data_IF_307227409719
#
_entry.id   IF_307227409719
#
_cell.length_a   1.000
_cell.length_b   1.000
_cell.length_c   1.000
_cell.angle_alpha   90.00
_cell.angle_beta   90.00
_cell.angle_gamma   90.00
#
_symmetry.space_group_name_H-M   'P 1'
#
loop_
_entity.id
_entity.type
_entity.pdbx_description
1 polymer ?
#
# COMPACT_ATOMS: atom_id res chain seq x y z
N UNK A 1 6.28 44.22 59.57
CA UNK A 1 6.05 43.04 58.91
C UNK A 1 4.49 42.54 58.43
N UNK A 2 4.99 43.48 56.93
CA UNK A 2 3.23 43.01 55.98
C UNK A 2 3.19 42.17 55.30
N UNK A 3 2.38 40.96 54.97
CA UNK A 3 1.69 40.22 54.44
C UNK A 3 0.12 40.76 53.95
N UNK A 4 -0.12 40.58 52.99
CA UNK A 4 -0.10 40.10 51.74
C UNK A 4 -1.14 40.72 50.98
N UNK A 5 -0.91 40.69 49.21
CA UNK A 5 -1.07 40.64 48.07
C UNK A 5 -2.63 39.64 47.39
N UNK A 6 -3.00 39.83 46.87
CA UNK A 6 -4.40 39.14 46.27
C UNK A 6 -4.02 38.82 44.92
N UNK A 7 -4.52 37.47 44.66
CA UNK A 7 -4.81 37.13 43.50
C UNK A 7 -5.07 37.53 42.05
N UNK A 8 -4.64 36.91 40.62
CA UNK A 8 -5.17 36.14 40.20
C UNK A 8 -4.64 36.05 38.56
N UNK A 9 -4.77 34.89 38.05
CA UNK A 9 -4.49 34.08 37.03
C UNK A 9 -3.78 35.18 35.65
N UNK A 10 -3.32 33.71 34.48
CA UNK A 10 -2.82 34.29 33.32
C UNK A 10 -3.46 33.91 32.40
N UNK A 11 -3.44 34.76 31.63
CA UNK A 11 -3.71 34.71 29.61
C UNK A 11 -2.32 34.63 29.01
N UNK A 12 -2.63 33.38 28.02
CA UNK A 12 -2.02 32.97 26.55
C UNK A 12 -1.69 34.39 25.38
N UNK A 13 -0.44 34.49 24.58
CA UNK A 13 0.05 33.82 23.84
C UNK A 13 1.33 34.31 23.33
N UNK A 14 2.34 33.70 23.35
CA UNK A 14 3.25 33.85 22.09
C UNK A 14 3.64 35.34 21.09
N UNK A 15 4.76 35.69 21.21
CA UNK A 15 5.61 35.25 20.08
C UNK A 15 5.88 36.07 18.67
N UNK A 16 7.12 37.55 19.14
CA UNK A 16 7.08 38.42 17.58
C UNK A 16 8.32 38.33 17.27
N UNK A 17 7.99 38.42 15.78
CA UNK A 17 9.54 38.79 15.16
C UNK A 17 8.80 39.31 13.83
N UNK A 18 9.21 40.05 12.43
CA UNK A 18 9.63 41.36 12.94
C UNK A 18 9.87 41.88 11.41
N UNK A 19 9.24 43.04 11.43
CA UNK A 19 9.22 43.69 9.62
C UNK A 19 10.40 43.99 9.01
N UNK A 20 10.56 43.85 7.52
CA UNK A 20 11.31 44.75 7.02
C UNK A 20 10.85 44.82 5.34
N UNK A 21 10.49 46.04 4.91
CA UNK A 21 9.67 46.26 3.66
C UNK A 21 11.05 47.30 3.27
N UNK A 22 12.03 47.13 2.11
CA UNK A 22 11.59 47.81 0.95
C UNK A 22 12.91 47.43 -0.16
N UNK A 23 11.63 48.14 -1.33
CA UNK A 23 12.54 47.83 -2.68
C UNK A 23 12.33 49.21 -3.57
N UNK A 24 12.74 50.08 -4.48
CA UNK A 24 12.94 49.88 -5.77
C UNK A 24 14.26 50.02 -6.38
N UNK A 25 14.52 49.58 -7.79
CA UNK A 25 15.52 49.85 -8.17
C UNK A 25 15.72 50.51 -9.80
N UNK A 26 16.68 50.79 -10.41
CA UNK A 26 16.80 50.92 -11.85
C UNK A 26 17.84 50.93 -12.85
N UNK A 27 17.73 50.40 -13.61
CA UNK A 27 18.99 50.58 -14.93
C UNK A 27 19.48 49.34 -14.85
N UNK A 28 19.58 48.88 -16.80
CA UNK A 28 19.85 49.49 -17.76
C UNK A 28 20.10 48.42 -18.37
N UNK A 29 20.20 48.24 -20.32
CA UNK A 29 20.32 47.46 -20.98
C UNK A 29 21.86 46.97 -21.77
N UNK A 30 22.13 45.31 -21.97
CA UNK A 30 22.98 45.30 -23.54
C UNK A 30 24.21 45.06 -23.40
N UNK A 31 24.52 43.42 -23.81
CA UNK A 31 25.17 43.29 -25.07
C UNK A 31 26.92 43.91 -25.00
N UNK A 32 27.42 42.80 -25.51
CA UNK A 32 29.05 42.82 -26.32
C UNK A 32 29.98 42.07 -25.25
N UNK A 33 30.45 40.74 -26.09
CA UNK A 33 31.21 40.10 -26.75
C UNK A 33 32.99 40.57 -25.66
N UNK A 34 33.58 39.30 -25.80
CA UNK A 34 34.79 38.94 -26.17
C UNK A 34 36.12 38.91 -25.12
N UNK A 35 36.63 37.45 -24.97
CA UNK A 35 37.81 36.56 -25.28
C UNK A 35 39.02 37.39 -24.42
N UNK A 36 39.46 36.56 -23.77
CA UNK A 36 40.60 36.92 -22.74
C UNK A 36 41.62 35.65 -22.38
N UNK A 37 41.48 34.65 -22.93
CA UNK A 37 42.67 33.04 -22.19
C UNK A 37 43.76 33.43 -21.59
N UNK A 38 44.72 32.63 -20.75
CA UNK A 38 44.43 31.07 -20.84
C UNK A 38 44.51 30.46 -19.53
N UNK A 39 44.32 28.65 -19.48
CA UNK A 39 44.65 27.74 -19.19
C UNK A 39 44.44 26.03 -19.67
N UNK A 40 45.63 25.66 -20.08
CA UNK A 40 45.37 24.50 -21.05
C UNK A 40 44.72 23.01 -20.08
N UNK A 41 44.41 22.77 -20.46
CA UNK A 41 44.36 20.86 -20.41
C UNK A 41 43.25 20.28 -21.56
N UNK A 42 43.68 19.21 -22.51
CA UNK A 42 43.28 19.03 -23.85
C UNK A 42 42.43 18.16 -23.60
N UNK A 43 41.65 17.40 -24.22
CA UNK A 43 40.98 16.27 -24.56
C UNK A 43 39.76 16.69 -25.59
N UNK A 44 40.62 16.15 -26.73
CA UNK A 44 39.86 15.85 -28.05
C UNK A 44 38.76 14.74 -28.33
N UNK A 45 37.67 15.27 -28.83
CA UNK A 45 37.37 15.80 -29.96
C UNK A 45 36.76 14.64 -30.89
N UNK A 46 35.12 15.13 -31.24
CA UNK A 46 34.41 14.19 -32.49
C UNK A 46 33.32 13.86 -31.88
N UNK A 47 31.96 15.06 -32.41
CA UNK A 47 31.04 15.29 -32.76
C UNK A 47 30.62 14.52 -33.54
N UNK A 48 29.06 13.86 -33.32
CA UNK A 48 27.92 14.54 -33.87
C UNK A 48 26.55 13.93 -34.32
N UNK A 49 25.32 14.29 -34.42
CA UNK A 49 23.93 13.92 -34.75
C UNK A 49 23.60 13.97 -36.13
N UNK A 50 22.59 13.30 -36.47
CA UNK A 50 21.73 13.29 -37.49
C UNK A 50 20.63 12.11 -37.65
N UNK A 51 19.56 12.84 -38.21
CA UNK A 51 18.19 11.90 -38.27
C UNK A 51 17.83 10.88 -39.39
N UNK A 52 16.53 10.72 -39.44
CA UNK A 52 16.09 9.29 -38.57
C UNK A 52 15.51 8.15 -40.38
N UNK A 53 15.90 7.08 -40.50
CA UNK A 53 15.20 6.61 -41.54
C UNK A 53 14.26 5.14 -41.38
N UNK A 54 13.59 4.50 -41.92
CA UNK A 54 12.87 3.55 -41.46
C UNK A 54 13.06 2.28 -42.50
N UNK A 55 12.61 1.46 -42.03
CA UNK A 55 12.32 -0.02 -42.64
C UNK A 55 13.73 -0.99 -42.63
N UNK A 56 13.22 -2.53 -42.31
CA UNK A 56 13.95 -3.07 -43.09
C UNK A 56 14.22 -4.15 -42.34
N UNK A 57 13.43 -5.41 -41.25
CA UNK A 57 14.04 -6.62 -41.14
C UNK A 57 14.64 -7.44 -42.66
N UNK A 58 15.86 -7.99 -42.36
CA UNK A 58 15.69 -9.45 -41.50
C UNK A 58 17.29 -9.96 -41.37
N UNK A 59 17.13 -11.00 -40.60
CA UNK A 59 18.11 -12.09 -40.22
C UNK A 59 19.26 -12.09 -39.92
N UNK A 60 19.70 -12.50 -39.15
CA UNK A 60 19.55 -13.37 -38.25
C UNK A 60 20.89 -14.04 -37.23
N UNK A 61 21.11 -14.92 -36.53
CA UNK A 61 21.57 -15.42 -35.75
C UNK A 61 22.28 -14.87 -34.34
N UNK A 62 22.46 -15.26 -33.20
CA UNK A 62 22.84 -14.96 -32.17
C UNK A 62 22.21 -15.47 -31.03
N UNK A 63 22.00 -16.84 -30.67
CA UNK A 63 22.06 -17.50 -29.38
C UNK A 63 21.82 -16.84 -28.06
N UNK A 64 20.95 -17.21 -27.27
CA UNK A 64 20.73 -16.67 -25.40
C UNK A 64 19.52 -18.06 -25.48
N UNK A 65 20.12 -19.29 -24.89
CA UNK A 65 19.66 -20.30 -24.24
C UNK A 65 18.57 -19.82 -23.40
N UNK A 66 17.54 -20.57 -22.51
CA UNK A 66 16.63 -20.32 -22.03
C UNK A 66 16.92 -19.76 -20.51
N UNK A 67 16.31 -18.74 -20.04
CA UNK A 67 16.43 -18.26 -18.82
C UNK A 67 15.81 -19.51 -17.74
N UNK A 68 16.69 -20.22 -17.06
CA UNK A 68 16.98 -21.42 -16.85
C UNK A 68 16.51 -21.73 -15.83
N UNK A 69 16.06 -23.24 -15.87
CA UNK A 69 15.24 -23.86 -14.85
C UNK A 69 16.39 -23.47 -13.58
N UNK A 70 15.32 -22.57 -12.36
CA UNK A 70 15.79 -22.59 -11.41
C UNK A 70 15.70 -23.74 -10.42
N UNK A 71 16.45 -24.70 -9.95
CA UNK A 71 15.63 -26.46 -9.46
C UNK A 71 15.94 -25.89 -7.78
N UNK A 72 15.43 -24.41 -7.73
CA UNK A 72 14.92 -24.19 -6.07
C UNK A 72 14.08 -24.49 -5.62
N UNK A 73 13.89 -26.54 -5.63
CA UNK A 73 12.72 -26.92 -5.18
C UNK A 73 11.94 -26.90 -4.23
N UNK A 74 10.52 -25.96 -4.25
CA UNK A 74 9.33 -26.18 -4.25
C UNK A 74 7.84 -26.41 -5.06
N UNK A 75 8.17 -26.88 -5.94
CA UNK A 75 7.25 -27.02 -6.92
C UNK A 75 5.74 -27.33 -6.72
N UNK A 76 5.22 -26.48 -5.28
CA UNK A 76 3.88 -26.77 -5.51
C UNK A 76 3.16 -25.68 -6.72
N UNK A 77 3.46 -26.50 -7.86
CA UNK A 77 3.14 -26.71 -9.35
C UNK A 77 1.62 -27.65 -8.67
N UNK A 78 1.38 -27.12 -7.44
CA UNK A 78 -0.34 -27.09 -7.19
C UNK A 78 -0.89 -26.45 -8.19
N UNK A 79 -1.57 -26.62 -9.41
CA UNK A 79 -3.01 -26.65 -9.08
C UNK A 79 -3.57 -27.18 -7.63
N UNK A 80 -3.63 -25.80 -6.37
CA UNK A 80 -3.88 -26.23 -5.76
C UNK A 80 -5.30 -26.02 -4.94
N UNK A 81 -6.23 -26.56 -4.92
CA UNK A 81 -7.32 -26.32 -4.15
C UNK A 81 -6.80 -25.48 -3.06
N UNK A 82 -7.07 -24.12 -3.50
CA UNK A 82 -7.06 -22.68 -2.43
C UNK A 82 -8.26 -22.97 -2.00
N UNK A 83 -7.83 -22.62 -0.28
CA UNK A 83 -8.66 -23.05 0.70
C UNK A 83 -9.89 -21.67 0.91
N UNK A 84 -11.05 -21.75 0.62
CA UNK A 84 -12.31 -21.04 0.92
C UNK A 84 -12.30 -20.76 2.12
N UNK A 85 -12.54 -19.00 1.84
CA UNK A 85 -12.69 -18.51 2.78
C UNK A 85 -14.60 -18.62 3.60
N UNK A 86 -14.47 -18.66 4.59
CA UNK A 86 -15.88 -18.87 4.84
C UNK A 86 -16.90 -17.24 4.89
N UNK A 87 -18.10 -17.33 4.76
CA UNK A 87 -19.22 -16.27 4.99
C UNK A 87 -19.64 -15.89 5.70
N UNK A 88 -19.66 -14.80 6.70
CA UNK A 88 -20.30 -14.83 8.14
C UNK A 88 -21.58 -13.91 8.49
N UNK A 89 -22.07 -13.68 9.31
CA UNK A 89 -23.39 -13.09 9.37
C UNK A 89 -22.67 -11.87 10.14
N UNK A 90 -22.18 -10.57 10.30
CA UNK A 90 -21.64 -9.86 10.98
C UNK A 90 -22.80 -8.44 11.20
N UNK A 91 -22.95 -7.94 12.10
CA UNK A 91 -24.22 -6.82 12.19
C UNK A 91 -22.88 -5.50 12.64
N UNK A 92 -22.72 -4.57 11.58
CA UNK A 92 -21.93 -2.95 11.77
C UNK A 92 -22.60 -1.88 11.78
N UNK A 93 -23.73 -2.25 12.47
CA UNK A 93 -24.42 -1.04 13.28
C UNK A 93 -23.82 -0.58 14.35
N UNK A 94 -23.04 -0.70 15.43
CA UNK A 94 -22.52 -1.35 16.53
C UNK A 94 -21.31 -0.16 16.31
N UNK A 95 -20.44 -0.61 15.12
CA UNK A 95 -19.33 -0.60 14.71
C UNK A 95 -18.27 0.23 14.94
N UNK A 96 -16.98 0.77 15.20
CA UNK A 96 -16.24 1.31 15.48
C UNK A 96 -16.00 1.92 14.08
N UNK A 97 -15.89 3.11 13.15
CA UNK A 97 -16.14 3.40 11.94
C UNK A 97 -15.25 4.55 11.86
N UNK A 98 -14.44 4.51 10.68
CA UNK A 98 -13.59 5.76 10.19
C UNK A 98 -14.83 6.68 9.58
N UNK A 99 -14.79 8.00 8.84
CA UNK A 99 -15.71 9.09 8.50
C UNK A 99 -14.90 10.10 7.49
N UNK A 100 -15.71 10.04 6.77
CA UNK A 100 -14.95 11.37 5.83
C UNK A 100 -13.88 10.92 4.66
N UNK A 101 -12.74 11.74 4.57
CA UNK A 101 -11.81 10.89 3.51
C UNK A 101 -10.20 11.04 3.72
N UNK A 102 -10.26 11.52 4.82
CA UNK A 102 -8.60 11.51 5.37
C UNK A 102 -8.87 10.04 6.19
N UNK A 103 -7.61 9.42 6.28
CA UNK A 103 -7.26 8.32 7.14
C UNK A 103 -7.11 8.78 8.53
N UNK A 104 -7.92 7.78 9.36
CA UNK A 104 -8.22 7.64 11.11
C UNK A 104 -7.72 6.77 11.43
N UNK A 105 -6.80 6.61 12.81
CA UNK A 105 -6.67 5.50 13.60
C UNK A 105 -8.01 5.20 14.49
N UNK A 106 -8.62 3.82 14.30
CA UNK A 106 -9.63 3.06 15.05
C UNK A 106 -9.01 2.27 15.58
N UNK A 107 -9.40 2.74 17.20
CA UNK A 107 -8.98 2.02 18.30
C UNK A 107 -10.25 1.63 19.16
N UNK A 108 -9.98 0.16 19.85
CA UNK A 108 -11.04 -0.54 20.13
C UNK A 108 -10.97 -0.52 21.28
N UNK A 109 -11.71 -1.79 22.86
CA UNK A 109 -11.88 -1.81 23.63
C UNK A 109 -11.69 -2.91 23.95
N UNK A 110 -11.07 -2.39 25.42
CA UNK A 110 -10.82 -4.15 26.05
C UNK A 110 -12.02 -5.08 25.62
N UNK A 111 -12.52 -5.46 24.80
CA UNK A 111 -13.40 -6.16 24.56
C UNK A 111 -13.75 -6.77 23.23
N UNK A 112 -14.40 -7.51 22.62
CA UNK A 112 -14.74 -7.91 21.29
C UNK A 112 -15.27 -6.91 20.73
N UNK A 113 -14.42 -6.05 19.67
CA UNK A 113 -14.88 -5.01 18.52
C UNK A 113 -15.11 -6.01 17.23
N UNK A 114 -15.93 -4.55 16.73
CA UNK A 114 -15.83 -4.59 15.31
C UNK A 114 -15.64 -3.12 14.33
N UNK A 115 -14.17 -3.07 14.17
CA UNK A 115 -13.72 -1.98 13.31
C UNK A 115 -13.70 -2.01 12.61
N UNK A 116 -14.20 -0.95 11.51
CA UNK A 116 -14.70 -1.21 9.60
C UNK A 116 -13.79 -0.06 9.61
N UNK A 117 -13.03 -0.52 8.40
CA UNK A 117 -11.87 0.96 7.46
C UNK A 117 -12.92 2.01 6.48
N UNK A 118 -12.64 2.98 6.45
CA UNK A 118 -13.08 4.44 6.01
C UNK A 118 -12.80 4.22 4.36
N UNK A 119 -13.16 5.65 4.13
CA UNK A 119 -12.17 5.65 2.81
C UNK A 119 -11.03 6.46 2.63
N UNK A 120 -10.09 6.61 3.86
CA UNK A 120 -9.10 7.12 3.96
C UNK A 120 -8.28 6.02 4.30
N UNK A 121 -6.44 5.95 4.51
CA UNK A 121 -6.00 5.24 5.05
C UNK A 121 -6.09 4.94 6.48
N UNK A 122 -6.89 4.07 6.92
CA UNK A 122 -6.79 3.74 8.40
C UNK A 122 -5.66 2.90 9.32
N UNK A 123 -5.20 2.98 10.26
CA UNK A 123 -5.21 2.20 11.29
C UNK A 123 -6.30 1.89 12.34
N UNK A 124 -5.95 0.27 12.28
CA UNK A 124 -7.17 -0.33 13.22
C UNK A 124 -6.67 -0.83 14.07
N UNK A 125 -6.41 -1.09 15.82
CA UNK A 125 -6.18 -1.05 16.84
C UNK A 125 -7.04 -2.29 17.42
N UNK A 126 -7.44 -3.39 18.11
CA UNK A 126 -8.25 -3.81 18.65
C UNK A 126 -7.97 -3.94 19.91
N UNK A 127 -6.88 -4.09 20.59
CA UNK A 127 -6.94 -4.53 21.79
C UNK A 127 -7.21 -5.76 22.15
N UNK A 128 -7.78 -5.78 23.13
CA UNK A 128 -7.90 -7.25 23.87
C UNK A 128 -9.51 -7.40 23.44
N UNK A 129 -9.39 -8.93 23.26
CA UNK A 129 -10.94 -9.83 23.11
C UNK A 129 -11.24 -10.09 21.70
N UNK A 130 -11.97 -10.87 21.31
CA UNK A 130 -11.75 -11.35 19.77
C UNK A 130 -12.28 -10.46 18.87
N UNK A 131 -11.50 -9.71 17.92
CA UNK A 131 -11.88 -8.23 17.15
C UNK A 131 -12.15 -8.91 15.64
N UNK A 132 -13.08 -8.19 15.18
CA UNK A 132 -13.48 -8.45 13.80
C UNK A 132 -12.71 -6.84 12.82
N UNK A 133 -11.59 -6.96 12.20
CA UNK A 133 -11.26 -5.96 11.37
C UNK A 133 -11.76 -6.28 10.02
N UNK A 134 -12.55 -5.21 9.53
CA UNK A 134 -13.41 -4.69 8.60
C UNK A 134 -12.87 -4.10 7.29
N UNK A 135 -12.04 -4.50 6.54
CA UNK A 135 -12.08 -3.99 5.90
C UNK A 135 -12.92 -3.45 4.08
N UNK A 136 -13.60 -2.56 3.91
CA UNK A 136 -14.15 -2.43 2.92
C UNK A 136 -13.85 -1.91 1.24
N UNK A 137 -14.15 -3.29 0.75
CA UNK A 137 -13.80 -3.02 -0.77
C UNK A 137 -13.58 -1.72 -1.03
N UNK A 138 -12.35 -1.29 -1.70
CA UNK A 138 -11.92 0.38 -2.04
C UNK A 138 -11.58 -0.31 -3.99
N UNK A 139 -11.91 0.71 -4.75
CA UNK A 139 -11.35 0.65 -5.96
C UNK A 139 -9.96 1.01 -6.49
N UNK A 140 -9.13 1.30 -5.06
CA UNK A 140 -7.85 1.72 -4.93
C UNK A 140 -7.42 1.35 -4.56
N UNK A 141 -6.03 0.44 -5.22
CA UNK A 141 -4.75 -0.35 -4.54
C UNK A 141 -3.43 0.45 -3.94
N UNK A 142 -2.94 -0.39 -3.49
CA UNK A 142 -1.33 0.34 -3.33
C UNK A 142 -0.94 0.80 -1.93
N UNK A 143 0.78 0.88 -2.19
CA UNK A 143 0.93 1.33 -0.57
C UNK A 143 0.39 2.70 -0.08
N UNK A 144 -0.13 3.49 -0.87
CA UNK A 144 -0.78 5.36 0.14
C UNK A 144 -1.64 4.96 -0.15
N UNK A 145 -2.42 3.96 -0.08
CA UNK A 145 -3.89 3.26 -0.09
C UNK A 145 -4.48 2.21 0.89
N UNK A 146 -3.51 1.03 1.37
CA UNK A 146 -3.83 0.11 2.23
C UNK A 146 -3.78 0.53 3.18
N UNK A 147 -5.45 -0.18 4.09
CA UNK A 147 -5.60 -0.18 5.87
C UNK A 147 -4.33 -0.79 6.24
N UNK A 148 -4.23 -0.78 7.66
CA UNK A 148 -3.30 -1.02 8.36
C UNK A 148 -4.36 -2.07 9.76
N UNK A 149 -3.80 -3.16 10.48
CA UNK A 149 -4.14 -4.02 11.14
C UNK A 149 -2.75 -3.56 12.30
N UNK A 150 -2.95 -3.01 13.10
CA UNK A 150 -1.78 -3.06 14.18
C UNK A 150 -1.28 -3.77 15.08
N UNK A 151 -2.35 -4.98 15.77
CA UNK A 151 -2.41 -5.46 16.94
C UNK A 151 -3.20 -7.16 16.48
N UNK A 152 -2.90 -7.30 15.29
CA UNK A 152 -3.78 -8.75 15.34
C UNK A 152 -3.43 -9.84 16.16
N UNK A 153 -3.91 -10.27 16.65
CA UNK A 153 -3.48 -11.59 17.57
C UNK A 153 -4.37 -13.02 17.39
N UNK A 154 -3.98 -14.44 16.83
CA UNK A 154 -4.77 -15.08 17.04
C UNK A 154 -5.20 -15.69 17.98
N UNK A 155 -4.46 -15.56 18.83
CA UNK A 155 -5.14 -16.11 20.02
C UNK A 155 -6.10 -15.96 21.23
N UNK A 156 -6.01 -14.45 20.82
CA UNK A 156 -7.48 -13.67 21.30
C UNK A 156 -8.56 -13.86 20.23
N UNK A 157 -8.51 -14.53 19.19
CA UNK A 157 -9.42 -14.75 18.21
C UNK A 157 -9.80 -13.93 17.20
N UNK A 158 -8.96 -12.75 16.94
CA UNK A 158 -9.21 -11.97 15.71
C UNK A 158 -9.49 -12.78 14.29
N UNK A 159 -10.20 -11.54 13.50
CA UNK A 159 -10.63 -12.19 12.30
C UNK A 159 -10.40 -11.01 11.55
N UNK A 160 -9.65 -10.91 9.95
CA UNK A 160 -9.70 -10.28 9.13
C UNK A 160 -11.06 -10.29 8.14
N UNK A 161 -11.61 -9.63 8.26
CA UNK A 161 -13.35 -9.54 7.55
C UNK A 161 -13.46 -8.20 6.31
N UNK A 162 -13.72 -9.36 5.29
CA UNK A 162 -13.82 -8.43 3.67
C UNK A 162 -15.37 -8.22 2.99
N UNK A 163 -15.20 -7.15 3.71
CA UNK A 163 -17.05 -6.59 3.80
C UNK A 163 -16.95 -6.02 1.60
N UNK A 164 -17.56 -6.73 0.97
CA UNK A 164 -17.57 -6.43 -0.41
C UNK A 164 -18.71 -7.89 -1.42
N UNK A 165 -19.54 -7.25 -1.79
CA UNK A 165 -20.79 -8.35 -2.39
C UNK A 165 -20.67 -8.14 -3.58
N UNK A 166 -18.82 -8.34 -3.95
CA UNK A 166 -18.63 -8.02 -5.30
C UNK A 166 -17.53 -8.99 -5.64
N UNK A 167 -17.16 -9.94 -4.72
CA UNK A 167 -15.65 -10.38 -4.30
C UNK A 167 -15.91 -11.83 -5.14
N UNK A 168 -16.79 -12.26 -5.73
CA UNK A 168 -17.37 -13.35 -6.63
C UNK A 168 -17.78 -12.77 -7.62
N UNK A 169 -16.30 -12.44 -8.95
CA UNK A 169 -16.80 -12.23 -10.15
C UNK A 169 -17.50 -14.08 -10.79
N UNK A 170 -18.78 -13.53 -12.03
CA UNK A 170 -19.26 -14.33 -12.27
C UNK A 170 -19.93 -15.36 -11.16
N UNK A 171 -20.06 -16.78 -11.25
CA UNK A 171 -21.16 -17.80 -10.42
C UNK A 171 -20.04 -18.45 -9.65
N UNK A 172 -19.41 -17.83 -9.30
CA UNK A 172 -18.32 -17.65 -7.72
C UNK A 172 -19.46 -18.17 -6.74
N UNK A 173 -19.21 -19.05 -6.09
CA UNK A 173 -20.33 -19.20 -4.85
C UNK A 173 -19.09 -18.77 -3.58
N UNK A 174 -17.93 -19.19 -3.68
CA UNK A 174 -16.96 -18.80 -2.54
C UNK A 174 -15.79 -18.19 -2.95
N UNK A 175 -14.68 -17.43 -2.11
CA UNK A 175 -13.68 -17.22 -3.22
C UNK A 175 -12.62 -17.70 -2.30
N UNK A 176 -11.39 -17.59 -2.79
CA UNK A 176 -10.25 -18.61 -2.29
C UNK A 176 -9.35 -17.62 -1.57
N UNK A 177 -8.52 -18.38 -0.65
CA UNK A 177 -7.00 -18.06 0.18
C UNK A 177 -6.08 -18.78 -0.34
N UNK A 178 -4.96 -17.41 -0.24
CA UNK A 178 -3.78 -18.37 -0.37
C UNK A 178 -2.63 -17.76 0.40
N UNK A 179 -1.92 -18.89 1.54
CA UNK A 179 -0.45 -18.12 1.86
C UNK A 179 0.13 -17.62 0.45
N UNK A 180 1.17 -16.37 0.82
CA UNK A 180 2.66 -16.73 0.05
C UNK A 180 3.66 -16.16 0.89
N UNK A 181 4.70 -17.12 1.27
CA UNK A 181 5.84 -16.86 2.20
C UNK A 181 6.58 -15.91 1.49
N UNK A 182 6.49 -15.14 0.40
CA UNK A 182 7.12 -13.76 0.15
C UNK A 182 6.43 -12.67 -1.38
N UNK A 183 6.92 -11.94 -1.55
CA UNK A 183 6.84 -11.47 -2.59
C UNK A 183 6.60 -11.91 -4.18
N UNK A 184 7.34 -12.81 -4.19
CA UNK A 184 7.81 -13.53 -5.78
C UNK A 184 6.53 -14.63 -5.68
N UNK A 185 6.76 -15.09 -4.33
CA UNK A 185 5.51 -16.38 -4.49
C UNK A 185 3.62 -15.32 -4.21
N UNK A 186 3.54 -14.49 -4.38
CA UNK A 186 2.43 -13.86 -4.23
C UNK A 186 2.27 -13.60 -5.27
N UNK A 187 3.40 -12.75 -6.72
CA UNK A 187 2.96 -12.87 -8.09
C UNK A 187 2.83 -14.31 -9.04
N UNK A 188 2.98 -15.24 -8.23
CA UNK A 188 3.34 -16.36 -9.08
C UNK A 188 1.24 -16.69 -8.33
N UNK A 189 1.17 -16.75 -7.05
CA UNK A 189 -0.49 -16.78 -7.23
C UNK A 189 -0.83 -15.68 -8.12
N UNK A 190 -0.75 -14.46 -7.92
CA UNK A 190 -1.40 -13.76 -9.08
C UNK A 190 -1.29 -13.63 -10.39
N UNK A 191 -1.23 -14.97 -10.34
CA UNK A 191 -1.52 -15.45 -11.87
C UNK A 191 -2.40 -16.71 -11.94
N UNK A 192 -3.06 -16.94 -10.82
CA UNK A 192 -4.04 -18.52 -10.70
C UNK A 192 -5.40 -17.46 -10.20
N UNK A 193 -6.37 -18.70 -10.27
CA UNK A 193 -7.47 -18.51 -9.51
C UNK A 193 -8.03 -18.12 -8.24
N UNK A 194 -7.07 -17.86 -7.86
CA UNK A 194 -7.17 -16.98 -6.05
C UNK A 194 -7.18 -15.90 -6.32
N UNK A 195 -8.67 -15.90 -5.56
CA UNK A 195 -9.06 -14.58 -5.02
C UNK A 195 -8.61 -13.58 -3.43
N UNK A 196 -7.83 -13.98 -3.00
CA UNK A 196 -7.00 -12.95 -1.80
C UNK A 196 -5.86 -13.78 -1.49
N UNK A 197 -4.52 -12.91 -1.09
CA UNK A 197 -3.31 -13.45 -1.15
C UNK A 197 -2.46 -12.63 0.37
N UNK A 198 -2.24 -13.30 0.92
CA UNK A 198 -1.47 -13.26 2.08
C UNK A 198 -0.10 -13.27 1.88
N UNK A 199 1.18 -12.34 1.77
CA UNK A 199 2.10 -12.16 2.00
C UNK A 199 2.94 -12.45 3.31
N UNK A 200 3.19 -13.16 3.90
CA UNK A 200 3.38 -13.74 5.37
C UNK A 200 5.09 -12.84 5.69
N UNK A 201 6.24 -12.74 4.57
CA UNK A 201 6.85 -11.99 5.18
C UNK A 201 6.67 -10.34 5.15
N UNK A 202 5.01 -9.76 5.05
CA UNK A 202 5.49 -8.61 5.15
C UNK A 202 4.22 -8.38 5.33
N UNK A 203 3.31 -9.06 6.01
CA UNK A 203 1.58 -8.80 6.34
C UNK A 203 0.82 -8.25 5.52
N UNK A 204 0.98 -8.31 4.11
CA UNK A 204 0.21 -7.74 2.87
C UNK A 204 -0.99 -8.70 2.70
N UNK A 205 -1.54 -7.60 2.72
CA UNK A 205 -3.11 -8.72 1.91
C UNK A 205 -3.71 -8.21 0.18
N UNK A 206 -3.96 -8.68 -0.27
CA UNK A 206 -3.91 -8.17 -1.42
C UNK A 206 -5.25 -9.27 -2.53
N UNK A 207 -5.57 -8.98 -3.06
CA UNK A 207 -7.10 -9.04 -3.55
C UNK A 207 -6.92 -9.06 -4.83
N UNK A 208 -6.85 -10.36 -5.66
CA UNK A 208 -6.59 -10.95 -7.31
C UNK A 208 -8.07 -10.69 -7.76
N UNK A 209 -8.42 -9.36 -8.92
CA UNK A 209 -9.57 -9.14 -9.06
C UNK A 209 -9.95 -9.66 -10.62
N UNK A 210 -8.94 -10.42 -11.38
CA UNK A 210 -8.55 -10.90 -12.63
C UNK A 210 -8.70 -12.43 -12.91
N UNK A 211 -9.08 -12.99 -11.57
CA UNK A 211 -8.54 -14.47 -11.52
C UNK A 211 -7.35 -14.87 -11.97
N UNK A 212 -6.94 -15.56 -12.74
CA UNK A 212 -5.68 -16.37 -13.88
C UNK A 212 -4.74 -15.12 -14.81
N UNK A 213 -5.26 -14.04 -14.78
CA UNK A 213 -4.70 -13.56 -15.68
C UNK A 213 -3.48 -13.01 -14.93
N UNK A 214 -2.78 -12.80 -15.31
CA UNK A 214 -1.55 -11.68 -15.10
C UNK A 214 -1.16 -10.14 -14.09
N UNK A 215 -1.36 -10.92 -13.19
CA UNK A 215 -1.16 -9.25 -11.75
C UNK A 215 -2.89 -9.30 -11.15
N UNK A 216 -2.83 -8.67 -10.69
CA UNK A 216 -4.11 -8.29 -9.92
C UNK A 216 -5.22 -8.00 -10.53
N UNK A 217 -5.29 -7.14 -11.50
CA UNK A 217 -6.42 -6.36 -12.14
C UNK A 217 -6.60 -5.36 -12.05
N UNK A 218 -7.56 -4.30 -13.05
CA UNK A 218 -7.19 -2.97 -12.71
C UNK A 218 -8.51 -2.84 -11.60
N UNK A 219 -9.37 -3.75 -10.72
CA UNK A 219 -10.08 -3.67 -9.58
C UNK A 219 -9.41 -3.94 -8.36
N UNK A 220 -8.29 -4.61 -8.38
CA UNK A 220 -7.65 -5.39 -7.46
C UNK A 220 -6.00 -4.91 -7.08
N UNK A 221 -5.89 -5.64 -6.12
CA UNK A 221 -3.99 -5.08 -5.61
C UNK A 221 -3.79 -5.19 -4.17
N UNK A 222 -2.82 -4.63 -3.86
CA UNK A 222 -2.73 -4.68 -2.05
C UNK A 222 -3.61 -3.40 -1.45
N UNK A 223 -4.05 -4.33 -0.66
CA UNK A 223 -5.47 -3.03 -0.08
C UNK A 223 -5.18 -3.05 1.76
N UNK A 224 -4.40 -3.76 2.50
CA UNK A 224 -4.17 -4.28 3.71
C UNK A 224 -2.71 -4.85 4.36
N UNK A 225 -2.21 -4.00 5.32
CA UNK A 225 -1.17 -4.76 5.62
C UNK A 225 -1.96 -5.12 7.14
N UNK A 226 -1.47 -6.61 7.98
CA UNK A 226 -1.50 -7.10 8.87
C UNK A 226 -0.05 -7.01 10.21
N UNK A 227 -0.01 -5.96 11.00
CA UNK A 227 1.40 -5.98 11.34
C UNK A 227 1.46 -6.95 12.36
N UNK A 228 3.00 -6.95 12.53
CA UNK A 228 3.62 -8.37 13.15
C UNK A 228 3.98 -9.91 12.45
N UNK A 229 3.13 -9.84 11.11
CA UNK A 229 2.73 -10.82 10.06
C UNK A 229 2.58 -12.10 10.56
N UNK A 230 1.58 -12.02 11.23
CA UNK A 230 0.83 -13.16 11.89
C UNK A 230 0.56 -14.35 11.06
N UNK A 231 0.36 -15.77 11.74
CA UNK A 231 0.46 -17.08 10.53
C UNK A 231 -1.30 -17.14 10.38
N UNK A 232 -1.45 -16.76 9.61
CA UNK A 232 -2.74 -16.54 8.81
C UNK A 232 -3.36 -17.56 8.01
N UNK A 233 -4.93 -18.51 8.03
CA UNK A 233 -4.92 -19.40 7.74
C UNK A 233 -6.14 -18.61 6.62
N UNK A 234 -7.38 -19.64 6.28
CA UNK A 234 -8.14 -19.59 5.70
C UNK A 234 -9.44 -19.09 6.83
N UNK A 235 -9.33 -19.68 7.79
CA UNK A 235 -10.27 -19.61 9.26
C UNK A 235 -10.29 -18.32 9.79
N UNK A 236 -9.17 -17.77 9.46
CA UNK A 236 -9.01 -16.31 9.50
C UNK A 236 -9.42 -15.28 8.91
N UNK A 237 -9.99 -15.34 7.93
CA UNK A 237 -10.52 -14.48 7.43
C UNK A 237 -11.98 -14.80 7.06
N UNK A 238 -12.83 -13.78 6.41
CA UNK A 238 -14.04 -14.28 6.46
C UNK A 238 -15.02 -13.24 5.51
N UNK A 239 -15.87 -13.17 5.17
CA UNK A 239 -16.67 -12.35 4.00
C UNK A 239 -18.05 -12.13 4.53
N UNK A 240 -18.65 -10.61 4.81
CA UNK A 240 -20.01 -10.30 5.11
C UNK A 240 -20.48 -9.39 3.72
#
# INVERSE_FOLDING_TARGET
MTTGSGYSTPGLTTGATGNGYATPGQGGSTSGDGYGTPGQGGSTSGDGYGTPDQGGAPSGDGYGTPDGDDPDGDDNDGTSDFDSISKIKLSLKKAIKSSGKKGKELIGTDSSDTIVSGKGVDTMTGKDGADYFVYKQKNNFGKKKADKVSDFEIDDGDKIVIKGKSFLKGNKKEATFAEAKNKKQAKKLAKQDVDFIYEKKSGKLYFNSNGDKKGFGDQGGFFGIVEGSPELSADDINLI
#
